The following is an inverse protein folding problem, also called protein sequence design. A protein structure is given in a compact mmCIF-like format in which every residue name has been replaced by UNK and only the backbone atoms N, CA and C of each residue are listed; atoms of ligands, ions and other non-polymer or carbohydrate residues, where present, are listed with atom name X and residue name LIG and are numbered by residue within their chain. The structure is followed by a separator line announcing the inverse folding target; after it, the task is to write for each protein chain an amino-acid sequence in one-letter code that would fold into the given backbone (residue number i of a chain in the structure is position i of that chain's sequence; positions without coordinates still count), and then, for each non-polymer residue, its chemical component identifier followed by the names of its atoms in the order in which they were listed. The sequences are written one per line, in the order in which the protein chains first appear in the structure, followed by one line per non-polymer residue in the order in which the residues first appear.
data_IF_901981503006
#
_entry.id   IF_901981503006
#
_cell.length_a   1.000
_cell.length_b   1.000
_cell.length_c   1.000
_cell.angle_alpha   90.00
_cell.angle_beta   90.00
_cell.angle_gamma   90.00
#
_symmetry.space_group_name_H-M   'P 1'
#
loop_
_entity.id
_entity.type
_entity.pdbx_description
1 polymer ?
#
# COMPACT_ATOMS: atom_id res chain seq x y z
N UNK A 1 -31.81 17.12 -62.41
CA UNK A 1 -32.58 16.52 -61.42
C UNK A 1 -32.05 15.10 -61.89
N UNK A 2 -31.33 14.95 -60.92
CA UNK A 2 -31.00 12.88 -60.44
C UNK A 2 -31.42 12.92 -59.14
N UNK A 3 -33.19 12.36 -59.28
CA UNK A 3 -33.83 12.02 -58.03
C UNK A 3 -33.03 10.47 -57.38
N UNK A 4 -32.33 10.57 -56.30
CA UNK A 4 -31.39 10.03 -55.44
C UNK A 4 -32.62 8.81 -54.74
N UNK A 5 -33.08 8.26 -55.06
CA UNK A 5 -34.27 6.92 -54.74
C UNK A 5 -32.95 6.59 -53.52
N UNK A 6 -33.87 6.42 -52.13
CA UNK A 6 -33.96 5.30 -51.06
C UNK A 6 -32.45 5.20 -51.03
N UNK A 7 -32.31 5.51 -50.10
CA UNK A 7 -31.44 4.66 -48.41
C UNK A 7 -32.84 5.07 -48.02
N UNK A 8 -33.16 3.92 -47.32
CA UNK A 8 -34.39 3.30 -46.29
C UNK A 8 -33.22 3.36 -44.98
N UNK A 9 -33.06 4.77 -44.24
CA UNK A 9 -33.15 4.44 -42.74
C UNK A 9 -33.60 3.01 -42.00
N UNK A 10 -33.39 2.26 -42.11
CA UNK A 10 -33.79 1.14 -40.98
C UNK A 10 -33.72 1.68 -39.91
N UNK A 11 -34.20 2.32 -39.35
CA UNK A 11 -34.33 2.77 -38.05
C UNK A 11 -33.90 1.88 -37.10
N UNK A 12 -32.61 1.74 -36.42
CA UNK A 12 -31.95 0.87 -35.77
C UNK A 12 -32.45 0.44 -34.44
N UNK A 13 -33.54 1.51 -33.88
CA UNK A 13 -34.35 1.45 -32.56
C UNK A 13 -35.55 0.72 -31.83
N UNK A 14 -35.76 -0.36 -33.59
CA UNK A 14 -36.59 -1.72 -33.03
C UNK A 14 -35.90 -2.84 -32.13
N UNK A 15 -34.43 -2.68 -32.21
CA UNK A 15 -33.42 -3.97 -31.75
C UNK A 15 -33.67 -3.52 -30.18
N UNK A 16 -34.00 -4.91 -29.54
CA UNK A 16 -34.88 -5.08 -28.29
C UNK A 16 -34.22 -4.48 -27.03
N UNK A 17 -34.88 -3.45 -26.01
CA UNK A 17 -34.23 -3.33 -24.70
C UNK A 17 -33.74 -4.63 -24.21
N UNK A 18 -32.43 -4.19 -24.13
CA UNK A 18 -32.01 -5.28 -23.06
C UNK A 18 -32.25 -5.16 -21.48
N UNK A 19 -32.42 -6.28 -20.26
CA UNK A 19 -32.79 -6.53 -19.31
C UNK A 19 -31.63 -5.31 -18.64
N UNK A 20 -31.79 -4.78 -17.64
CA UNK A 20 -30.86 -3.93 -16.96
C UNK A 20 -30.00 -4.73 -16.48
N UNK A 21 -29.78 -5.61 -16.48
CA UNK A 21 -28.56 -6.15 -16.20
C UNK A 21 -27.65 -6.71 -17.82
N UNK A 22 -28.26 -6.69 -18.65
CA UNK A 22 -27.32 -6.95 -20.02
C UNK A 22 -27.33 -5.91 -20.88
N UNK A 23 -26.05 -6.45 -21.56
CA UNK A 23 -25.61 -5.09 -22.52
C UNK A 23 -25.93 -5.46 -24.00
N UNK A 24 -26.25 -4.64 -25.03
CA UNK A 24 -26.61 -5.02 -26.16
C UNK A 24 -25.37 -4.85 -27.14
N UNK A 25 -24.71 -5.87 -27.92
CA UNK A 25 -23.12 -6.31 -28.59
C UNK A 25 -23.76 -5.75 -30.07
N UNK A 26 -25.41 -5.38 -30.47
CA UNK A 26 -24.70 -5.02 -32.11
C UNK A 26 -25.62 -6.50 -32.99
N UNK A 27 -25.86 -7.54 -31.96
CA UNK A 27 -26.19 -9.00 -32.63
C UNK A 27 -27.38 -9.55 -31.40
N UNK A 28 -27.30 -9.20 -30.14
CA UNK A 28 -27.92 -9.88 -28.93
C UNK A 28 -27.25 -8.85 -27.80
N UNK A 29 -28.29 -9.46 -26.77
CA UNK A 29 -28.38 -9.13 -25.70
C UNK A 29 -27.48 -10.03 -24.57
N UNK A 30 -26.58 -9.49 -24.56
CA UNK A 30 -25.17 -10.19 -23.11
C UNK A 30 -25.43 -10.57 -22.06
N UNK A 31 -25.64 -11.46 -21.09
CA UNK A 31 -25.49 -11.11 -20.26
C UNK A 31 -24.21 -10.40 -19.04
N UNK A 32 -24.57 -9.28 -18.64
CA UNK A 32 -23.90 -8.42 -17.86
C UNK A 32 -23.06 -9.57 -17.20
N UNK A 33 -22.01 -9.99 -16.30
CA UNK A 33 -21.39 -10.77 -15.86
C UNK A 33 -20.57 -9.77 -14.44
N UNK A 34 -20.81 -10.19 -13.17
CA UNK A 34 -19.61 -9.75 -12.14
C UNK A 34 -18.74 -10.34 -12.33
N UNK A 35 -17.86 -11.06 -13.07
CA UNK A 35 -16.62 -11.47 -13.81
C UNK A 35 -16.01 -11.67 -15.02
N UNK A 36 -15.30 -11.20 -14.98
CA UNK A 36 -14.58 -10.85 -16.49
C UNK A 36 -14.41 -12.32 -16.96
N UNK A 37 -15.20 -13.15 -17.84
CA UNK A 37 -15.05 -14.74 -18.42
C UNK A 37 -15.42 -14.25 -19.36
N UNK A 38 -14.66 -13.25 -20.51
CA UNK A 38 -14.80 -13.45 -21.75
C UNK A 38 -14.28 -12.15 -22.78
N UNK A 39 -13.46 -12.17 -24.03
CA UNK A 39 -13.80 -11.11 -24.77
C UNK A 39 -14.78 -10.87 -25.70
N UNK A 40 -15.84 -10.59 -25.02
CA UNK A 40 -16.98 -10.12 -26.06
C UNK A 40 -16.64 -8.50 -27.06
N UNK A 41 -16.30 -8.57 -27.73
CA UNK A 41 -15.90 -7.76 -28.96
C UNK A 41 -17.24 -6.86 -29.26
N UNK A 42 -17.39 -5.84 -28.57
CA UNK A 42 -18.94 -5.34 -29.35
C UNK A 42 -18.57 -5.12 -30.54
N UNK A 43 -19.79 -5.12 -31.89
CA UNK A 43 -19.86 -5.12 -33.68
C UNK A 43 -18.30 -4.09 -33.62
N UNK A 44 -17.99 -3.83 -35.11
CA UNK A 44 -16.74 -2.96 -35.05
C UNK A 44 -16.94 -1.63 -35.30
N UNK A 45 -18.49 -1.52 -35.05
CA UNK A 45 -18.25 -0.26 -35.00
C UNK A 45 -18.41 0.67 -33.23
N UNK A 46 -17.52 0.01 -32.52
CA UNK A 46 -17.17 0.48 -31.31
C UNK A 46 -15.89 1.21 -31.39
N UNK A 47 -15.35 1.25 -32.41
CA UNK A 47 -13.83 1.63 -32.42
C UNK A 47 -12.65 0.92 -32.04
N UNK A 48 -12.95 -0.54 -32.24
CA UNK A 48 -11.83 -1.31 -32.04
C UNK A 48 -11.17 -1.15 -30.21
N UNK A 49 -11.70 -0.24 -29.13
CA UNK A 49 -11.54 -1.07 -27.65
C UNK A 49 -12.43 -2.13 -27.44
N UNK A 50 -11.53 -3.11 -26.54
CA UNK A 50 -12.54 -4.11 -25.90
C UNK A 50 -13.05 -4.12 -24.93
N UNK A 51 -14.80 -4.12 -24.98
CA UNK A 51 -15.14 -3.37 -23.99
C UNK A 51 -16.33 -4.87 -22.86
N UNK A 52 -16.51 -4.91 -22.16
CA UNK A 52 -17.22 -5.76 -21.05
C UNK A 52 -18.51 -5.27 -20.73
N UNK A 53 -19.34 -6.01 -20.36
CA UNK A 53 -20.88 -5.63 -19.97
C UNK A 53 -21.04 -6.10 -18.02
N UNK A 54 -20.80 -4.93 -18.07
CA UNK A 54 -20.76 -4.81 -16.25
C UNK A 54 -22.35 -4.33 -15.46
N UNK A 55 -22.91 -5.47 -15.65
CA UNK A 55 -24.39 -4.71 -14.71
C UNK A 55 -25.14 -3.38 -15.50
N UNK A 56 -25.56 -4.55 -17.08
CA UNK A 56 -26.17 -3.94 -17.92
C UNK A 56 -25.03 -2.13 -18.98
N UNK A 57 -24.04 -2.18 -18.56
CA UNK A 57 -23.30 -1.23 -18.70
C UNK A 57 -22.36 -1.20 -19.78
N UNK A 58 -21.72 -1.00 -20.99
CA UNK A 58 -20.61 -1.23 -21.46
C UNK A 58 -19.43 -0.17 -20.61
N UNK A 59 -18.66 -1.03 -19.99
CA UNK A 59 -17.30 -1.03 -19.57
C UNK A 59 -15.81 -0.89 -20.53
N UNK A 60 -15.05 0.36 -20.64
CA UNK A 60 -13.90 0.01 -21.35
C UNK A 60 -12.77 -1.01 -20.86
N UNK A 61 -12.42 -1.89 -21.26
CA UNK A 61 -11.13 -2.96 -20.41
C UNK A 61 -9.82 -2.09 -21.07
N UNK A 62 -9.29 -2.09 -20.03
CA UNK A 62 -7.95 -1.25 -19.82
C UNK A 62 -6.94 -2.54 -19.42
N UNK A 63 -5.92 -2.75 -19.95
CA UNK A 63 -4.59 -3.81 -20.13
C UNK A 63 -4.57 -3.29 -18.31
N UNK A 64 -4.26 -4.10 -17.96
CA UNK A 64 -3.66 -3.76 -16.07
C UNK A 64 -3.32 -5.08 -15.67
N UNK A 65 -1.52 -4.87 -14.93
CA UNK A 65 -0.76 -5.74 -14.53
C UNK A 65 -1.04 -6.11 -12.92
N UNK A 66 -0.70 -7.55 -12.62
CA UNK A 66 -1.14 -7.81 -11.42
C UNK A 66 -0.77 -7.68 -10.23
N UNK A 67 -0.97 -7.65 -9.31
CA UNK A 67 -0.16 -7.08 -7.76
C UNK A 67 1.48 -7.26 -7.69
N UNK A 68 1.80 -7.94 -7.94
CA UNK A 68 3.09 -8.41 -8.53
C UNK A 68 3.95 -8.17 -9.70
N UNK A 69 3.15 -7.33 -10.46
CA UNK A 69 4.30 -6.71 -11.86
C UNK A 69 4.38 -8.24 -13.03
N UNK A 70 3.52 -9.13 -12.55
CA UNK A 70 4.40 -10.87 -13.44
C UNK A 70 3.38 -10.85 -14.41
N UNK A 71 2.03 -10.84 -14.35
CA UNK A 71 1.07 -10.94 -15.53
C UNK A 71 0.32 -9.76 -16.13
N UNK A 72 0.01 -9.50 -17.12
CA UNK A 72 -1.35 -8.96 -17.29
C UNK A 72 -2.68 -9.50 -17.97
N UNK A 73 -3.43 -8.27 -17.26
CA UNK A 73 -4.63 -9.12 -18.04
C UNK A 73 -5.87 -7.76 -18.25
N UNK A 74 -7.14 -7.29 -18.59
CA UNK A 74 -7.94 -6.64 -19.25
C UNK A 74 -8.84 -6.49 -17.69
N UNK A 75 -8.84 -5.49 -17.04
CA UNK A 75 -10.10 -5.38 -16.37
C UNK A 75 -10.55 -3.64 -16.35
N UNK A 76 -11.83 -3.88 -16.04
CA UNK A 76 -11.85 -2.29 -16.14
C UNK A 76 -11.57 -1.61 -15.67
N UNK A 77 -11.85 0.26 -15.51
CA UNK A 77 -11.07 1.29 -15.18
C UNK A 77 -10.40 0.94 -13.56
N UNK A 78 -11.76 1.14 -12.88
CA UNK A 78 -12.01 0.78 -11.34
C UNK A 78 -11.06 -0.72 -11.12
N UNK A 79 -11.71 -1.73 -11.34
CA UNK A 79 -11.17 -2.90 -11.00
C UNK A 79 -9.60 -3.08 -10.94
N UNK A 80 -8.99 -3.94 -10.16
CA UNK A 80 -7.16 -4.39 -10.46
C UNK A 80 -7.59 -5.61 -11.07
N UNK A 81 -6.27 -6.36 -11.92
CA UNK A 81 -6.42 -7.99 -12.02
C UNK A 81 -5.56 -7.86 -11.01
N UNK A 82 -5.79 -9.20 -10.66
CA UNK A 82 -5.70 -10.14 -9.27
C UNK A 82 -4.98 -11.47 -10.14
N UNK A 83 -4.19 -11.88 -9.38
CA UNK A 83 -3.38 -13.37 -9.79
C UNK A 83 -3.08 -13.92 -8.17
N UNK A 84 -4.40 -15.19 -8.11
CA UNK A 84 -4.22 -16.11 -7.17
C UNK A 84 -3.24 -16.47 -6.44
N UNK A 85 -2.13 -16.64 -6.97
CA UNK A 85 -0.73 -16.95 -6.51
C UNK A 85 0.00 -17.98 -6.76
N UNK A 86 -0.99 -18.70 -7.57
CA UNK A 86 -0.81 -20.02 -8.50
C UNK A 86 -0.48 -19.45 -9.74
N UNK A 87 1.39 -18.84 -10.23
CA UNK A 87 1.90 -18.67 -11.25
C UNK A 87 1.49 -19.81 -12.21
N UNK A 88 1.47 -20.65 -11.75
CA UNK A 88 0.82 -21.96 -13.36
C UNK A 88 -0.08 -22.02 -13.45
N UNK A 89 -1.28 -21.45 -12.51
CA UNK A 89 -2.79 -21.61 -12.90
C UNK A 89 -3.51 -20.23 -13.49
N UNK A 90 -3.90 -20.40 -14.46
CA UNK A 90 -4.90 -19.40 -14.99
C UNK A 90 -6.09 -18.90 -15.05
N UNK A 91 -6.60 -20.15 -13.79
CA UNK A 91 -8.20 -20.51 -13.04
C UNK A 91 -8.40 -19.10 -12.09
N UNK A 92 -7.12 -18.86 -11.22
CA UNK A 92 -7.61 -17.63 -9.96
C UNK A 92 -7.27 -16.11 -10.51
N UNK A 93 -7.12 -16.39 -12.10
CA UNK A 93 -6.66 -14.32 -12.44
C UNK A 93 -8.09 -14.02 -12.69
N UNK A 94 -8.56 -13.16 -11.26
CA UNK A 94 -9.95 -12.27 -11.82
C UNK A 94 -9.51 -10.89 -11.74
N UNK A 95 -10.63 -10.20 -11.83
CA UNK A 95 -10.96 -8.62 -11.56
C UNK A 95 -11.21 -8.47 -10.51
N UNK A 96 -10.69 -7.82 -8.90
CA UNK A 96 -10.89 -7.75 -8.38
C UNK A 96 -11.78 -5.85 -7.96
N UNK A 97 -12.46 -5.89 -6.75
CA UNK A 97 -13.11 -4.59 -6.73
C UNK A 97 -12.19 -3.69 -6.29
N UNK A 98 -12.09 -2.27 -6.64
CA UNK A 98 -12.07 -1.28 -5.82
C UNK A 98 -12.04 -1.56 -4.43
N UNK A 99 -11.00 -1.47 -3.18
CA UNK A 99 -10.60 -1.76 -1.84
C UNK A 99 -10.40 -3.05 -1.69
N UNK A 100 -10.55 -4.39 -2.61
CA UNK A 100 -9.63 -5.10 -2.22
C UNK A 100 -8.32 -5.29 -1.79
N UNK A 101 -7.98 -6.35 -1.04
CA UNK A 101 -7.02 -6.43 -0.55
C UNK A 101 -6.52 -7.87 -0.27
N UNK A 102 -5.31 -8.48 -0.61
CA UNK A 102 -4.40 -9.33 -0.41
C UNK A 102 -3.36 -9.00 0.38
N UNK A 103 -2.93 -9.90 1.90
CA UNK A 103 -1.90 -9.51 2.04
C UNK A 103 -1.42 -7.66 2.07
N UNK A 104 0.01 -7.34 1.76
CA UNK A 104 0.11 -6.08 1.69
C UNK A 104 -0.41 -5.83 0.38
N UNK A 105 -0.93 -6.11 -0.50
CA UNK A 105 -1.42 -5.43 -1.95
C UNK A 105 -2.99 -4.80 -1.50
N UNK A 106 -3.29 -3.62 -2.19
CA UNK A 106 -4.48 -2.98 -2.39
C UNK A 106 -4.83 -2.75 -3.49
N UNK A 107 -5.64 -2.78 -3.75
CA UNK A 107 -6.64 -2.03 -5.40
C UNK A 107 -7.47 -0.62 -4.78
N UNK A 108 -6.72 0.36 -5.05
CA UNK A 108 -6.88 1.37 -5.08
C UNK A 108 -7.71 1.79 -6.45
N UNK A 109 -8.70 1.83 -6.71
CA UNK A 109 -9.62 1.79 -7.96
C UNK A 109 -9.15 1.45 -9.38
N UNK A 110 -8.77 0.29 -9.67
CA UNK A 110 -7.69 -0.13 -10.47
C UNK A 110 -6.16 0.13 -10.82
N UNK A 111 -5.50 0.58 -9.69
CA UNK A 111 -4.56 0.29 -9.37
C UNK A 111 -3.73 -0.04 -8.24
N UNK A 112 -3.06 -1.01 -8.32
CA UNK A 112 -2.54 -1.67 -7.29
C UNK A 112 -1.59 -0.27 -5.98
N UNK A 113 -1.79 -0.55 -4.58
CA UNK A 113 -0.63 0.02 -3.77
C UNK A 113 -0.54 -0.85 -2.85
N UNK A 114 0.04 -0.70 -1.28
CA UNK A 114 0.04 -1.54 -0.54
C UNK A 114 -0.73 -0.65 0.58
N UNK A 115 -1.06 -1.41 2.17
CA UNK A 115 -1.52 -0.99 2.68
C UNK A 115 -0.73 -0.61 3.56
N UNK A 116 0.57 -0.53 3.80
CA UNK A 116 1.77 0.10 4.39
C UNK A 116 1.36 2.16 3.63
N UNK A 117 1.52 2.01 2.59
CA UNK A 117 1.34 3.00 1.22
C UNK A 117 0.53 3.74 1.87
N UNK A 118 -1.23 3.03 2.32
CA UNK A 118 -2.32 4.38 3.00
C UNK A 118 -2.13 4.25 4.24
N UNK A 119 -1.31 3.41 5.13
CA UNK A 119 -0.83 3.95 6.55
C UNK A 119 -0.09 5.23 6.71
N UNK A 120 1.08 4.92 6.15
CA UNK A 120 2.40 6.18 6.04
C UNK A 120 1.47 7.70 5.60
N UNK A 121 0.39 7.52 4.18
CA UNK A 121 -0.39 8.59 4.14
C UNK A 121 -1.14 8.97 5.42
N UNK A 122 -1.63 8.21 5.47
CA UNK A 122 -3.07 8.31 7.00
C UNK A 122 -1.57 9.20 8.41
N UNK A 123 -0.71 9.03 8.72
CA UNK A 123 -0.33 9.08 9.75
C UNK A 123 0.59 10.80 9.27
N UNK A 124 1.29 10.76 7.88
CA UNK A 124 1.79 11.81 7.65
C UNK A 124 0.77 13.06 7.21
N UNK A 125 -0.67 13.18 7.58
CA UNK A 125 -1.78 13.86 7.74
C UNK A 125 -1.45 14.68 9.08
N UNK A 126 -1.06 13.46 9.51
CA UNK A 126 -1.44 14.41 11.51
C UNK A 126 0.02 15.42 11.88
N UNK A 127 0.78 15.84 10.58
CA UNK A 127 1.47 16.92 11.13
C UNK A 127 2.03 17.44 9.50
N UNK A 128 2.47 19.21 9.59
CA UNK A 128 2.67 19.79 8.52
C UNK A 128 3.90 19.81 8.80
N UNK A 129 4.62 19.58 9.87
CA UNK A 129 6.01 20.12 10.88
C UNK A 129 7.00 19.25 10.52
N UNK A 130 7.93 18.97 11.40
CA UNK A 130 9.10 18.21 11.51
C UNK A 130 8.27 16.92 11.99
N UNK A 131 9.16 15.53 11.11
CA UNK A 131 8.22 14.41 11.34
C UNK A 131 9.42 13.37 10.97
N UNK A 132 9.69 12.03 11.27
CA UNK A 132 10.33 10.97 10.88
C UNK A 132 9.15 9.80 10.92
N UNK A 133 9.49 9.34 9.96
CA UNK A 133 8.00 7.96 9.56
C UNK A 133 8.48 7.05 9.31
N UNK A 134 8.95 6.06 10.03
CA UNK A 134 9.27 4.45 9.37
C UNK A 134 8.28 3.78 8.95
N UNK A 135 8.08 3.04 7.79
CA UNK A 135 7.32 1.63 7.73
C UNK A 135 8.31 0.42 7.21
N UNK A 136 8.24 -0.93 7.39
CA UNK A 136 8.62 -1.67 7.05
C UNK A 136 8.76 -3.38 8.15
N UNK A 137 9.28 -4.07 7.62
CA UNK A 137 9.18 -5.47 8.66
C UNK A 137 8.81 -4.98 9.74
N UNK A 138 7.84 -5.89 10.93
CA UNK A 138 8.23 -5.14 12.21
C UNK A 138 9.86 -5.79 12.82
N UNK A 139 10.68 -6.45 12.82
CA UNK A 139 11.83 -6.22 13.11
C UNK A 139 12.80 -5.37 12.56
N UNK A 140 12.45 -4.70 11.35
CA UNK A 140 13.17 -3.22 10.82
C UNK A 140 12.77 -2.27 11.56
N UNK A 141 11.28 -2.28 11.81
CA UNK A 141 10.75 -1.26 12.33
C UNK A 141 11.36 -1.23 13.67
N UNK A 142 11.24 -2.21 14.40
CA UNK A 142 11.71 -1.72 15.83
C UNK A 142 13.67 -1.90 16.27
N UNK A 143 13.97 -2.40 15.44
CA UNK A 143 15.53 -2.40 15.52
C UNK A 143 15.81 -0.93 15.33
N UNK A 144 15.29 -0.24 13.93
CA UNK A 144 16.17 0.79 13.42
C UNK A 144 15.51 2.17 14.57
N UNK A 145 14.66 2.29 15.51
CA UNK A 145 14.34 3.27 15.89
C UNK A 145 14.45 3.41 17.93
N UNK A 146 15.47 2.73 18.14
CA UNK A 146 16.27 3.00 19.58
C UNK A 146 14.74 3.06 20.55
N UNK A 147 13.67 2.57 20.17
CA UNK A 147 12.56 3.07 21.02
C UNK A 147 12.53 1.86 22.06
N UNK A 148 13.28 2.14 23.06
CA UNK A 148 13.22 1.20 24.60
C UNK A 148 12.17 0.57 25.17
N UNK A 149 11.17 1.49 25.38
CA UNK A 149 10.00 1.55 25.56
C UNK A 149 8.47 0.65 24.67
N UNK A 150 8.67 1.54 24.17
CA UNK A 150 7.32 0.83 22.90
C UNK A 150 7.96 -0.17 22.14
N UNK A 151 9.25 -0.81 21.89
CA UNK A 151 9.39 -2.06 21.15
C UNK A 151 9.19 -3.08 22.50
N UNK A 152 9.72 -2.51 23.85
CA UNK A 152 8.93 -3.94 25.13
C UNK A 152 7.95 -3.99 24.32
N UNK A 153 6.76 -3.47 24.75
CA UNK A 153 5.47 -3.82 24.13
C UNK A 153 4.94 -4.52 22.96
N UNK A 154 5.60 -4.19 21.61
CA UNK A 154 5.76 -4.38 20.33
C UNK A 154 6.49 -5.66 20.06
N UNK A 155 7.73 -6.09 20.71
CA UNK A 155 8.53 -7.02 20.49
C UNK A 155 7.85 -8.27 21.84
N UNK A 156 7.31 -7.22 22.32
CA UNK A 156 6.55 -8.87 23.38
C UNK A 156 5.11 -9.34 22.46
N UNK A 157 4.59 -8.33 21.81
CA UNK A 157 3.52 -8.84 20.98
C UNK A 157 4.09 -9.85 20.27
N UNK A 158 5.24 -9.01 19.04
CA UNK A 158 5.53 -10.38 18.53
C UNK A 158 6.27 -12.18 18.76
N UNK A 159 7.04 -11.63 19.52
CA UNK A 159 7.78 -12.71 21.03
C UNK A 159 6.29 -13.76 21.14
N UNK A 160 5.61 -13.31 21.77
CA UNK A 160 4.18 -14.39 22.01
C UNK A 160 3.66 -15.09 20.84
N UNK A 161 3.49 -14.34 19.57
CA UNK A 161 3.02 -15.17 18.09
C UNK A 161 3.56 -15.48 18.61
N UNK A 162 5.31 -16.03 18.32
CA UNK A 162 6.73 -16.86 17.91
C UNK A 162 6.76 -17.90 19.05
N UNK A 163 6.35 -17.53 20.36
CA UNK A 163 6.12 -18.30 21.85
C UNK A 163 4.68 -19.37 21.12
N UNK A 164 3.65 -18.86 20.55
CA UNK A 164 2.53 -19.49 20.62
C UNK A 164 2.62 -21.23 19.64
N UNK A 165 3.78 -21.12 18.64
CA UNK A 165 3.86 -21.59 17.78
C UNK A 165 3.79 -21.11 16.08
N UNK A 166 3.42 -19.69 16.47
CA UNK A 166 3.26 -18.70 15.15
C UNK A 166 4.60 -18.04 14.49
N UNK A 167 5.33 -19.03 13.77
CA UNK A 167 6.56 -18.13 12.84
C UNK A 167 5.98 -17.87 12.02
N UNK A 168 5.62 -16.52 11.73
CA UNK A 168 5.31 -15.38 10.77
C UNK A 168 6.81 -15.57 9.63
N UNK A 169 6.50 -16.98 9.04
CA UNK A 169 7.51 -16.55 7.74
C UNK A 169 6.71 -16.22 6.21
N UNK A 170 7.07 -14.76 6.34
CA UNK A 170 6.54 -13.93 5.04
C UNK A 170 6.82 -14.65 3.42
N UNK A 171 7.66 -15.82 4.05
CA UNK A 171 8.32 -16.18 2.79
C UNK A 171 7.74 -17.68 2.20
N UNK A 172 7.05 -18.40 3.44
CA UNK A 172 6.26 -19.68 3.07
C UNK A 172 5.42 -19.87 3.47
N UNK A 173 4.82 -18.83 4.48
CA UNK A 173 3.17 -19.12 5.20
C UNK A 173 2.92 -17.66 5.39
N UNK A 174 3.26 -16.99 4.73
CA UNK A 174 2.50 -15.13 4.67
C UNK A 174 0.96 -15.39 5.02
N UNK A 175 0.01 -16.16 5.05
CA UNK A 175 -0.95 -16.45 5.69
C UNK A 175 -1.10 -17.13 7.55
N UNK A 176 0.24 -17.14 7.72
CA UNK A 176 0.73 -17.50 8.96
C UNK A 176 0.89 -16.28 10.44
N UNK A 177 1.55 -15.02 9.07
CA UNK A 177 1.52 -13.96 9.82
C UNK A 177 0.15 -12.90 9.88
N UNK A 178 -0.27 -12.80 11.38
CA UNK A 178 -1.23 -11.70 11.99
C UNK A 178 -0.94 -10.61 11.77
N UNK A 179 0.40 -10.32 11.30
CA UNK A 179 0.23 -8.31 10.80
C UNK A 179 1.02 -8.58 9.61
N UNK A 180 1.15 -7.52 8.54
CA UNK A 180 2.12 -7.11 7.77
C UNK A 180 3.08 -6.31 8.17
N UNK A 181 3.53 -5.10 7.67
CA UNK A 181 4.51 -4.34 8.10
C UNK A 181 3.86 -3.41 9.24
N UNK A 182 4.38 -2.70 9.88
CA UNK A 182 4.31 -1.39 10.70
C UNK A 182 5.10 -0.21 10.51
N UNK A 183 4.35 0.53 10.54
CA UNK A 183 4.93 2.12 10.35
C UNK A 183 4.92 2.57 12.00
N UNK A 184 5.96 3.27 11.84
CA UNK A 184 6.00 4.39 13.60
C UNK A 184 6.57 5.75 12.70
N UNK A 185 6.04 6.77 13.32
CA UNK A 185 6.03 7.94 13.32
C UNK A 185 6.38 8.77 14.54
N UNK A 186 7.56 9.22 14.28
CA UNK A 186 7.65 10.90 14.85
C UNK A 186 7.16 12.24 14.41
N UNK A 187 6.62 12.52 15.41
CA UNK A 187 6.19 14.35 15.11
C UNK A 187 5.93 15.11 15.90
N UNK A 188 6.87 16.54 15.69
CA UNK A 188 6.31 17.26 16.25
C UNK A 188 4.82 17.70 16.58
N UNK A 189 4.07 18.41 17.57
CA UNK A 189 2.54 18.83 17.74
C UNK A 189 2.45 19.83 19.03
N UNK A 190 1.50 20.89 18.68
CA UNK A 190 2.06 22.16 20.02
C UNK A 190 3.38 21.63 20.32
N UNK A 191 4.08 21.40 19.80
CA UNK A 191 5.75 21.88 20.41
C UNK A 191 6.38 20.76 21.62
N UNK A 192 5.57 19.39 21.54
CA UNK A 192 5.81 18.00 21.89
C UNK A 192 6.37 17.08 21.02
N UNK A 193 7.12 16.18 21.05
CA UNK A 193 7.49 15.20 20.22
C UNK A 193 6.40 13.63 20.91
N UNK A 194 5.73 13.60 19.64
CA UNK A 194 4.38 12.47 19.53
C UNK A 194 5.10 11.24 19.06
N UNK A 195 5.02 10.15 19.39
CA UNK A 195 5.19 9.22 18.78
C UNK A 195 3.57 8.40 18.50
N UNK A 196 3.53 7.77 17.13
CA UNK A 196 2.47 7.26 16.97
C UNK A 196 2.99 6.03 15.97
N UNK A 197 1.83 4.78 15.62
CA UNK A 197 2.13 3.59 15.07
C UNK A 197 0.96 3.26 14.34
N UNK A 198 1.15 2.57 13.23
CA UNK A 198 0.28 1.94 12.93
C UNK A 198 0.63 0.50 12.08
N UNK A 199 -0.31 0.10 12.23
CA UNK A 199 -0.48 -1.46 11.05
C UNK A 199 -0.83 -2.31 10.86
N UNK A 200 -0.87 -2.98 9.44
CA UNK A 200 -1.63 -3.70 8.70
C UNK A 200 -1.92 -5.11 9.06
N UNK A 201 -3.02 -5.48 9.36
CA UNK A 201 -3.63 -6.59 9.98
C UNK A 201 -4.06 -7.96 8.84
N UNK A 202 -3.60 -9.15 9.02
CA UNK A 202 -4.01 -10.14 8.25
C UNK A 202 -5.61 -10.94 8.46
N UNK A 203 -5.44 -10.39 9.80
CA UNK A 203 -6.73 -11.43 10.25
C UNK A 203 -7.59 -10.22 11.10
N UNK A 204 -9.04 -10.33 11.49
CA UNK A 204 -10.05 -9.29 11.69
C UNK A 204 -9.18 -9.15 13.27
N UNK A 205 -9.09 -8.18 14.19
CA UNK A 205 -8.37 -8.06 15.48
C UNK A 205 -9.58 -8.51 16.76
N UNK A 206 -10.62 -8.84 16.49
CA UNK A 206 -11.90 -9.08 17.03
C UNK A 206 -12.33 -10.75 17.54
N UNK A 207 -11.63 -11.44 16.66
CA UNK A 207 -12.10 -12.92 16.31
C UNK A 207 -12.02 -13.72 17.67
N UNK A 208 -13.03 -14.65 17.73
CA UNK A 208 -13.00 -15.23 19.19
C UNK A 208 -11.57 -15.92 19.41
N UNK A 209 -11.48 -16.55 18.11
CA UNK A 209 -10.16 -17.31 18.04
C UNK A 209 -8.61 -16.96 17.96
N UNK A 210 -8.56 -15.45 18.09
CA UNK A 210 -7.96 -14.16 18.13
C UNK A 210 -7.77 -13.72 19.21
N UNK A 211 -8.51 -13.70 20.24
CA UNK A 211 -8.73 -13.12 21.40
C UNK A 211 -8.00 -12.95 22.17
N UNK A 212 -6.94 -14.07 22.87
CA UNK A 212 -5.64 -14.33 23.54
C UNK A 212 -4.37 -13.37 22.83
N UNK A 213 -4.46 -13.30 21.21
CA UNK A 213 -3.33 -12.71 20.49
C UNK A 213 -4.04 -11.35 20.01
N UNK A 214 -4.99 -11.02 20.55
CA UNK A 214 -5.37 -9.70 19.79
C UNK A 214 -4.53 -8.68 20.01
N UNK A 215 -4.45 -8.28 18.48
CA UNK A 215 -3.35 -6.62 18.94
C UNK A 215 -3.92 -5.69 19.92
N UNK A 216 -5.22 -5.84 20.43
CA UNK A 216 -5.69 -4.53 21.03
C UNK A 216 -5.91 -5.15 22.51
N UNK A 217 -6.02 -6.36 23.15
CA UNK A 217 -5.39 -7.04 24.10
C UNK A 217 -4.48 -6.47 24.49
N UNK A 218 -3.20 -6.55 22.94
CA UNK A 218 -1.54 -6.68 23.91
C UNK A 218 -1.50 -4.82 24.09
N UNK A 219 -2.16 -4.14 23.45
CA UNK A 219 -2.15 -2.72 23.99
C UNK A 219 -2.58 -2.53 25.15
N UNK A 220 -3.17 -3.24 25.91
CA UNK A 220 -3.54 -3.19 27.10
C UNK A 220 -5.10 -2.14 26.65
N UNK A 221 -6.06 -1.80 25.45
CA UNK A 221 -6.68 -1.52 25.28
C UNK A 221 -7.88 -2.21 25.11
N UNK A 222 -8.23 -3.23 25.64
CA UNK A 222 -9.15 -4.21 25.64
C UNK A 222 -10.34 -3.64 27.01
N UNK A 223 -11.26 -4.00 26.72
CA UNK A 223 -12.04 -3.69 28.25
C UNK A 223 -13.03 -5.45 28.50
N UNK A 224 -13.11 -5.64 29.32
CA UNK A 224 -14.13 -6.67 30.02
C UNK A 224 -15.84 -6.59 29.74
N UNK A 225 -16.46 -6.69 28.37
CA UNK A 225 -17.32 -6.48 28.67
C UNK A 225 -18.18 -7.41 30.31
N UNK A 226 -19.22 -6.47 31.05
CA UNK A 226 -19.69 -7.02 32.25
C UNK A 226 -20.83 -8.31 31.57
N UNK A 227 -21.67 -7.60 30.65
CA UNK A 227 -22.45 -8.49 29.90
C UNK A 227 -22.24 -9.70 28.98
N UNK A 228 -21.20 -9.82 28.65
CA UNK A 228 -20.94 -10.54 27.84
C UNK A 228 -20.06 -12.03 28.29
N UNK A 229 -18.66 -10.99 29.31
CA UNK A 229 -17.60 -11.92 29.81
C UNK A 229 -16.43 -11.85 28.24
N UNK A 230 -16.55 -10.91 26.99
CA UNK A 230 -15.92 -10.59 25.98
C UNK A 230 -14.89 -9.41 26.45
N UNK A 231 -13.65 -9.65 25.77
CA UNK A 231 -13.32 -8.44 25.39
C UNK A 231 -13.67 -7.72 24.67
N UNK A 232 -14.01 -6.46 24.79
CA UNK A 232 -14.11 -5.21 23.45
C UNK A 232 -13.00 -4.80 23.11
N UNK A 233 -12.96 -4.90 21.76
CA UNK A 233 -11.92 -4.65 21.27
C UNK A 233 -11.94 -3.64 20.19
N UNK A 234 -12.74 -2.52 20.07
CA UNK A 234 -13.61 -1.37 19.42
C UNK A 234 -14.89 -2.25 18.36
N UNK A 235 -15.20 -3.73 18.37
CA UNK A 235 -16.11 -4.00 18.23
C UNK A 235 -17.07 -3.38 17.48
N UNK A 236 -17.61 -2.10 18.11
CA UNK A 236 -19.05 -1.55 16.90
C UNK A 236 -18.08 -0.66 15.84
N UNK A 237 -16.79 -0.47 15.74
CA UNK A 237 -15.95 -0.09 14.60
C UNK A 237 -15.86 -1.21 13.41
N UNK A 238 -15.48 -2.56 14.02
CA UNK A 238 -15.20 -3.45 13.33
C UNK A 238 -16.74 -4.29 12.62
N UNK A 239 -17.94 -4.11 13.48
CA UNK A 239 -18.93 -4.95 12.88
C UNK A 239 -19.81 -3.50 11.94
N UNK A 240 -19.10 -2.68 11.75
CA UNK A 240 -19.94 -1.52 10.94
C UNK A 240 -20.85 -2.33 9.41
N UNK A 241 -21.53 -2.06 9.21
CA UNK A 241 -21.96 -3.45 8.17
C UNK A 241 -21.98 -2.15 6.83
N UNK A 242 -21.25 -1.15 6.67
CA UNK A 242 -21.27 -0.44 5.17
C UNK A 242 -19.95 0.26 5.92
N UNK A 243 -18.46 0.22 6.30
CA UNK A 243 -17.31 0.41 5.98
C UNK A 243 -16.35 1.73 5.30
N UNK A 244 -17.05 2.84 5.27
CA UNK A 244 -16.21 3.61 4.23
C UNK A 244 -14.74 3.19 4.31
N UNK A 245 -13.93 3.52 3.28
CA UNK A 245 -12.33 3.36 3.39
C UNK A 245 -11.87 4.70 4.12
N UNK A 246 -11.70 4.83 5.15
CA UNK A 246 -11.74 5.88 6.66
C UNK A 246 -11.28 4.73 7.97
N UNK A 247 -10.25 5.52 8.63
CA UNK A 247 -10.42 5.28 10.43
C UNK A 247 -11.87 6.16 11.06
N UNK A 248 -11.46 4.81 11.95
CA UNK A 248 -12.91 5.31 12.97
C UNK A 248 -11.82 5.32 14.20
N UNK A 249 -12.63 6.18 15.39
CA UNK A 249 -11.85 6.32 16.35
C UNK A 249 -12.43 5.13 17.26
N UNK A 250 -11.98 3.97 18.33
CA UNK A 250 -12.43 3.33 18.94
C UNK A 250 -12.70 4.04 20.13
N UNK A 251 -14.28 4.21 21.00
CA UNK A 251 -13.87 4.89 21.86
C UNK A 251 -14.36 3.54 23.22
N UNK A 252 -13.35 4.10 24.62
CA UNK A 252 -13.70 3.63 25.82
C UNK A 252 -14.86 3.70 26.33
N UNK A 253 -16.33 5.17 25.93
CA UNK A 253 -17.14 5.26 26.51
C UNK A 253 -18.55 4.47 26.53
N UNK A 254 -18.08 3.44 27.04
CA UNK A 254 -19.30 1.89 27.37
C UNK A 254 -18.83 1.34 28.88
N UNK A 255 -18.53 1.91 30.07
CA UNK A 255 -19.15 1.18 31.11
C UNK A 255 -20.54 1.69 31.58
N UNK A 256 -21.39 1.94 30.91
CA UNK A 256 -23.05 2.28 31.40
C UNK A 256 -23.88 2.54 30.34
N UNK A 257 -23.55 2.58 29.12
CA UNK A 257 -24.73 2.65 28.40
C UNK A 257 -24.82 1.19 26.91
N UNK A 258 -25.78 0.76 26.31
CA UNK A 258 -25.72 -0.29 25.90
C UNK A 258 -25.48 0.34 24.09
N UNK A 259 -24.99 1.30 24.00
CA UNK A 259 -24.52 2.22 22.55
C UNK A 259 -23.11 2.55 22.75
N UNK A 260 -22.60 1.51 21.69
CA UNK A 260 -21.11 1.59 21.51
C UNK A 260 -20.71 2.98 20.31
N UNK A 261 -19.94 3.78 20.88
CA UNK A 261 -19.89 5.26 20.67
C UNK A 261 -18.68 4.72 19.38
N UNK A 262 -18.64 5.19 17.86
CA UNK A 262 -17.74 5.15 16.84
C UNK A 262 -17.74 6.86 17.29
N UNK A 263 -16.20 7.03 17.43
CA UNK A 263 -15.75 8.16 17.16
C UNK A 263 -15.52 8.85 16.32
N UNK A 264 -15.93 9.92 15.60
CA UNK A 264 -15.48 10.10 14.75
C UNK A 264 -15.33 12.12 14.45
N UNK A 265 -14.36 12.90 14.37
CA UNK A 265 -14.00 14.58 14.26
C UNK A 265 -13.84 14.32 16.06
N UNK A 266 -13.49 13.10 16.57
CA UNK A 266 -12.80 13.41 18.37
C UNK A 266 -11.73 12.63 18.23
N UNK A 267 -10.86 12.76 19.71
CA UNK A 267 -9.33 12.07 19.94
C UNK A 267 -10.19 11.00 20.40
N UNK A 268 -9.56 9.80 20.23
CA UNK A 268 -8.93 8.51 20.36
C UNK A 268 -7.52 8.11 20.61
N UNK A 269 -7.10 6.67 21.09
CA UNK A 269 -6.23 6.18 21.31
C UNK A 269 -5.78 5.47 19.82
N UNK A 270 -6.84 5.00 19.60
CA UNK A 270 -6.73 3.60 18.48
C UNK A 270 -8.00 3.65 17.67
N UNK A 271 -7.43 3.90 16.75
CA UNK A 271 -8.25 4.37 14.70
C UNK A 271 -7.80 2.97 14.15
N UNK A 272 -9.35 2.20 14.12
CA UNK A 272 -8.97 0.82 12.66
C UNK A 272 -10.15 1.30 11.48
N UNK A 273 -9.56 1.08 10.75
CA UNK A 273 -10.10 0.87 8.85
C UNK A 273 -10.98 -0.42 9.10
N UNK A 274 -11.70 -1.03 9.24
CA UNK A 274 -12.57 -2.25 8.76
C UNK A 274 -12.24 -2.70 7.26
N UNK A 275 -12.52 -1.56 6.27
CA UNK A 275 -12.20 -1.72 4.81
C UNK A 275 -10.95 -2.75 4.92
N UNK A 276 -9.91 -1.92 5.33
CA UNK A 276 -8.65 -2.32 4.97
C UNK A 276 -7.61 -3.12 6.09
N UNK A 277 -8.27 -3.32 6.93
CA UNK A 277 -8.00 -4.22 8.11
C UNK A 277 -6.66 -3.65 8.70
N UNK A 278 -6.85 -2.04 9.09
CA UNK A 278 -5.53 -1.65 9.34
C UNK A 278 -5.69 -0.57 10.94
N UNK A 279 -4.84 -0.60 11.45
CA UNK A 279 -5.05 -0.25 13.01
C UNK A 279 -4.11 1.01 13.28
N UNK A 280 -4.63 2.53 13.85
CA UNK A 280 -3.38 3.17 14.02
C UNK A 280 -3.29 3.20 15.46
N UNK A 281 -2.52 3.61 16.33
CA UNK A 281 -2.37 3.57 17.79
C UNK A 281 -1.58 4.85 18.40
N UNK A 282 -2.21 5.50 19.32
CA UNK A 282 -0.93 6.51 19.97
C UNK A 282 -1.12 6.50 21.09
N UNK A 283 0.02 6.43 22.16
CA UNK A 283 -0.71 6.39 23.79
C UNK A 283 -0.78 7.67 24.18
N UNK A 284 -0.79 8.99 23.79
CA UNK A 284 -1.78 10.13 24.04
C UNK A 284 -2.97 9.52 23.03
N UNK A 285 -4.09 10.08 23.13
CA UNK A 285 -5.41 10.73 22.36
C UNK A 285 -4.84 11.62 21.21
N UNK A 286 -5.27 11.34 20.40
CA UNK A 286 -5.30 12.21 18.75
C UNK A 286 -6.75 11.94 18.01
N UNK A 287 -6.62 12.83 17.07
CA UNK A 287 -7.56 12.73 16.10
C UNK A 287 -7.21 13.04 15.26
N UNK A 288 -7.75 11.69 14.08
CA UNK A 288 -7.74 11.79 12.72
C UNK A 288 -8.65 12.67 12.32
N UNK A 289 -7.96 13.41 10.81
CA UNK A 289 -9.52 14.17 9.78
C UNK A 289 -9.84 12.55 9.37
N UNK A 290 -11.40 13.13 9.07
CA UNK A 290 -12.42 12.32 8.13
C UNK A 290 -11.98 12.71 6.35
N UNK A 291 -10.83 11.88 6.54
CA UNK A 291 -10.49 11.89 4.81
C UNK A 291 -10.69 10.52 4.36
N UNK A 292 -11.18 10.65 2.74
CA UNK A 292 -10.72 9.60 2.46
C UNK A 292 -9.38 9.07 1.95
N UNK A 293 -9.12 7.71 2.64
CA UNK A 293 -7.04 7.45 2.31
C UNK A 293 -7.02 7.61 1.25
N UNK A 294 -7.94 7.15 -0.28
CA UNK A 294 -7.26 7.29 -1.21
C UNK A 294 -6.97 8.97 -2.03
N UNK A 295 -7.73 9.73 -1.15
CA UNK A 295 -7.36 10.93 -1.87
C UNK A 295 -6.31 11.67 -1.09
N UNK A 296 -5.84 11.22 0.78
CA UNK A 296 -5.19 11.53 1.03
C UNK A 296 -3.95 10.91 0.44
N UNK A 297 -3.84 9.64 0.10
CA UNK A 297 -2.02 8.96 -0.53
C UNK A 297 -2.09 9.52 -2.22
N UNK A 298 -2.94 10.24 -2.57
CA UNK A 298 -2.77 10.79 -4.33
C UNK A 298 -1.96 12.44 -3.28
N UNK A 299 -2.56 12.87 -2.45
CA UNK A 299 -2.54 14.43 -2.05
C UNK A 299 -0.63 13.95 -1.46
N UNK A 300 -0.39 13.61 -0.77
CA UNK A 300 0.44 13.04 0.59
C UNK A 300 1.72 12.61 -0.32
N UNK A 301 1.08 11.09 -0.45
CA UNK A 301 2.46 10.20 -0.73
C UNK A 301 2.88 10.55 -2.60
N UNK A 302 2.04 10.45 -3.15
CA UNK A 302 1.79 10.72 -4.76
C UNK A 302 2.85 11.57 -5.31
N UNK A 303 2.74 12.94 -4.65
CA UNK A 303 3.26 14.17 -4.64
C UNK A 303 5.20 14.12 -4.76
N UNK A 304 5.18 13.65 -3.48
CA UNK A 304 6.88 13.55 -3.62
C UNK A 304 7.60 12.64 -4.38
N UNK A 305 6.77 11.26 -4.19
CA UNK A 305 7.25 10.47 -4.54
C UNK A 305 7.26 10.02 -6.74
N UNK A 306 6.38 10.74 -6.70
CA UNK A 306 6.34 11.33 -8.63
C UNK A 306 7.18 11.66 -9.02
N UNK A 307 8.35 12.92 -7.90
CA UNK A 307 9.59 13.11 -8.26
C UNK A 307 10.36 11.97 -8.01
N UNK A 308 10.47 11.41 -7.00
CA UNK A 308 11.30 10.22 -7.22
C UNK A 308 11.22 9.24 -8.31
N UNK A 309 9.83 9.14 -8.81
CA UNK A 309 9.52 8.18 -9.73
C UNK A 309 9.91 8.80 -11.23
N UNK A 310 9.93 10.42 -11.23
CA UNK A 310 9.88 11.04 -12.74
C UNK A 310 11.65 11.23 -12.87
N UNK A 311 12.31 11.01 -11.75
CA UNK A 311 14.08 11.04 -11.54
C UNK A 311 14.49 9.74 -11.66
N UNK A 312 13.91 8.42 -11.30
CA UNK A 312 14.11 7.12 -11.46
C UNK A 312 14.03 6.96 -13.32
N UNK A 313 12.66 7.21 -13.57
CA UNK A 313 12.93 6.72 -15.03
C UNK A 313 13.37 7.52 -15.75
N UNK A 314 13.74 9.14 -15.93
CA UNK A 314 14.36 9.90 -16.36
C UNK A 314 16.31 8.87 -16.47
N UNK A 315 16.18 8.64 -15.63
CA UNK A 315 17.89 8.65 -15.39
C UNK A 315 18.05 6.62 -15.80
N UNK A 316 17.05 6.24 -15.20
CA UNK A 316 16.87 4.76 -16.11
C UNK A 316 16.42 4.31 -17.38
N UNK A 317 16.87 5.45 -18.19
CA UNK A 317 16.58 5.77 -19.78
C UNK A 317 18.17 5.26 -20.36
N UNK A 318 18.96 4.69 -19.44
CA UNK A 318 19.84 4.45 -20.13
C UNK A 318 20.05 2.75 -20.48
N UNK A 319 20.68 3.28 -21.92
CA UNK A 319 20.72 1.87 -22.67
C UNK A 319 20.12 0.97 -23.02
N UNK A 320 19.61 1.32 -24.23
CA UNK A 320 18.71 0.26 -25.33
C UNK A 320 19.12 -0.95 -25.55
N UNK A 321 18.26 -1.37 -24.58
CA UNK A 321 17.94 -2.91 -24.77
C UNK A 321 17.00 -4.03 -23.58
N UNK A 322 16.51 -2.89 -22.92
CA UNK A 322 15.52 -3.40 -21.75
C UNK A 322 14.76 -2.33 -21.13
N UNK A 323 14.31 -1.36 -21.54
CA UNK A 323 13.87 0.02 -20.98
C UNK A 323 12.80 0.18 -20.56
N UNK A 324 12.10 -0.46 -21.24
CA UNK A 324 10.50 0.03 -21.43
C UNK A 324 9.82 -0.85 -20.01
N UNK A 325 10.23 -2.08 -20.00
CA UNK A 325 9.09 -3.13 -19.05
C UNK A 325 9.93 -2.72 -17.80
N UNK A 326 10.94 -2.16 -17.20
CA UNK A 326 11.69 -1.60 -16.26
C UNK A 326 11.40 -0.19 -15.89
N UNK A 327 10.86 0.72 -17.26
CA UNK A 327 10.27 1.89 -16.74
C UNK A 327 8.83 2.13 -16.21
N UNK A 328 8.44 1.06 -16.23
CA UNK A 328 6.72 0.79 -16.51
C UNK A 328 6.27 0.38 -14.44
N UNK A 329 7.62 -0.75 -13.83
CA UNK A 329 7.08 -1.31 -12.18
C UNK A 329 7.65 0.53 -11.64
N UNK A 330 8.26 1.66 -12.33
CA UNK A 330 9.00 2.54 -11.33
C UNK A 330 7.95 3.53 -11.80
N UNK A 331 6.75 3.46 -12.60
CA UNK A 331 5.12 4.29 -12.50
C UNK A 331 4.42 3.52 -11.02
N UNK A 332 4.80 2.25 -10.99
CA UNK A 332 4.24 1.68 -9.81
C UNK A 332 4.31 1.37 -8.56
N UNK A 333 5.64 2.10 -8.20
CA UNK A 333 6.09 2.27 -7.09
C UNK A 333 5.52 2.53 -6.26
N UNK A 334 3.79 2.64 -6.25
CA UNK A 334 2.88 2.77 -5.08
C UNK A 334 2.90 1.57 -4.18
N UNK A 335 3.41 0.36 -4.90
CA UNK A 335 4.33 -0.98 -3.73
C UNK A 335 5.49 -0.39 -3.56
N UNK A 336 5.34 -0.82 -2.24
CA UNK A 336 6.63 -0.67 -1.58
C UNK A 336 6.71 -1.72 0.01
N UNK A 337 7.32 -2.35 0.44
CA UNK A 337 7.56 -2.96 1.76
C UNK A 337 7.85 -2.19 2.57
N UNK A 338 8.99 -1.13 2.40
CA UNK A 338 10.13 -0.36 3.09
C UNK A 338 9.62 1.08 2.58
N UNK A 339 9.93 1.96 4.04
CA UNK A 339 9.52 4.05 3.38
C UNK A 339 10.26 4.48 4.52
N UNK A 340 11.13 5.47 4.42
CA UNK A 340 11.43 6.35 5.29
C UNK A 340 11.62 7.25 4.53
N UNK A 341 10.79 8.28 5.69
CA UNK A 341 10.56 9.67 5.67
C UNK A 341 11.11 10.51 6.56
N UNK A 342 12.02 11.36 6.25
CA UNK A 342 11.98 12.32 7.34
C UNK A 342 12.36 13.79 7.24
N UNK A 343 11.54 14.62 7.90
CA UNK A 343 11.71 16.03 7.43
C UNK A 343 11.99 16.64 8.53
N UNK A 344 13.32 18.22 9.05
CA UNK A 344 13.46 18.86 9.92
C UNK A 344 13.86 19.82 9.60
N UNK A 345 13.27 21.26 9.68
CA UNK A 345 13.31 22.55 8.91
C UNK A 345 13.48 22.66 7.17
N UNK A 346 14.17 22.88 6.97
CA UNK A 346 14.51 22.92 5.11
C UNK A 346 15.29 21.40 4.77
N UNK A 347 15.06 20.44 5.62
CA UNK A 347 15.64 19.29 5.41
C UNK A 347 15.04 17.91 4.94
N UNK A 348 15.10 17.51 3.99
CA UNK A 348 14.63 16.58 3.87
C UNK A 348 15.11 15.16 3.43
N UNK A 349 14.72 14.03 4.16
CA UNK A 349 15.01 12.55 3.34
C UNK A 349 13.87 11.54 3.15
N UNK A 350 13.99 10.64 1.60
CA UNK A 350 12.92 9.97 1.46
C UNK A 350 13.58 9.05 0.41
N UNK A 351 13.87 7.61 1.30
CA UNK A 351 13.81 6.53 0.66
C UNK A 351 12.64 5.52 0.51
N UNK A 352 13.00 4.57 -0.08
CA UNK A 352 12.07 3.32 -0.61
C UNK A 352 13.02 2.48 -0.94
N UNK A 353 12.48 0.93 -0.20
CA UNK A 353 13.19 -0.51 -0.75
C UNK A 353 11.91 -1.01 -0.92
N UNK A 354 12.06 -1.91 -1.66
CA UNK A 354 10.97 -2.63 -2.36
C UNK A 354 11.68 -4.38 -3.02
N UNK A 355 11.42 -5.09 -3.05
CA UNK A 355 11.45 -6.33 -3.88
C UNK A 355 10.52 -6.52 -5.13
N UNK A 356 11.76 -6.56 -6.40
CA UNK A 356 10.39 -6.75 -7.56
C UNK A 356 11.11 -7.74 -7.92
N UNK A 357 10.22 -9.07 -8.18
CA UNK A 357 9.93 -10.61 -8.47
C UNK A 357 9.30 -11.57 -7.26
N UNK A 358 9.53 -12.61 -7.75
CA UNK A 358 9.29 -13.46 -6.94
C UNK A 358 10.38 -13.93 -6.35
N UNK A 359 10.33 -14.33 -5.07
CA UNK A 359 12.16 -14.89 -3.94
C UNK A 359 12.74 -15.32 -4.52
N UNK A 360 12.38 -15.93 -5.71
CA UNK A 360 13.74 -16.87 -6.53
C UNK A 360 15.17 -16.44 -7.05
N UNK A 361 14.54 -15.31 -7.93
CA UNK A 361 15.20 -13.92 -8.61
C UNK A 361 15.87 -12.84 -8.29
N UNK A 362 14.78 -12.10 -7.26
CA UNK A 362 15.41 -11.46 -6.02
C UNK A 362 16.11 -10.07 -6.45
N UNK A 363 15.40 -9.41 -7.60
CA UNK A 363 15.32 -8.15 -7.73
C UNK A 363 15.39 -6.36 -6.51
N UNK A 364 15.74 -6.53 -5.36
CA UNK A 364 15.72 -5.90 -4.98
C UNK A 364 15.70 -4.31 -5.13
N UNK A 365 15.23 -3.58 -5.49
CA UNK A 365 15.93 -1.67 -5.42
C UNK A 365 15.88 -1.03 -4.42
N UNK A 366 16.71 -0.41 -3.99
CA UNK A 366 17.23 0.58 -3.24
C UNK A 366 16.97 2.33 -3.48
N UNK A 367 15.95 3.67 -3.13
CA UNK A 367 16.29 4.60 -3.67
C UNK A 367 15.94 5.49 -2.03
N UNK A 368 17.27 6.66 -2.21
CA UNK A 368 17.32 7.38 -1.50
C UNK A 368 17.81 8.59 -1.77
N UNK A 369 16.92 9.59 -1.37
CA UNK A 369 16.93 10.97 -1.83
C UNK A 369 17.01 11.76 -0.82
N UNK A 370 17.97 12.63 -1.21
CA UNK A 370 18.09 13.41 0.09
C UNK A 370 18.37 15.51 -0.39
N UNK A 371 17.14 16.20 0.30
CA UNK A 371 16.98 17.78 0.03
C UNK A 371 17.83 18.60 1.06
N UNK A 372 18.90 19.32 0.66
CA UNK A 372 19.08 20.65 1.99
C UNK A 372 20.10 20.31 2.91
N UNK A 373 20.28 19.50 3.00
CA UNK A 373 21.53 18.41 3.78
C UNK A 373 23.10 19.77 3.87
N UNK A 374 22.77 20.53 2.88
CA UNK A 374 24.53 21.29 2.79
C UNK A 374 26.07 20.17 2.47
N UNK A 375 25.37 19.24 2.50
CA UNK A 375 26.51 18.36 2.28
C UNK A 375 26.38 17.53 1.65
N UNK A 376 27.29 16.41 0.76
CA UNK A 376 27.87 16.03 -0.48
C UNK A 376 27.51 14.55 -0.19
N UNK A 377 25.93 13.44 0.06
CA UNK A 377 26.62 12.04 0.69
C UNK A 377 27.17 10.87 -0.23
N UNK A 378 27.55 11.65 -1.51
CA UNK A 378 27.91 10.72 -2.81
C UNK A 378 29.21 10.76 -2.16
N UNK A 379 30.32 11.71 -1.72
CA UNK A 379 31.54 11.77 -1.00
C UNK A 379 31.81 10.95 0.04
N UNK A 380 30.58 10.46 0.68
CA UNK A 380 30.42 9.37 1.85
C UNK A 380 30.46 7.82 1.36
N UNK A 381 29.65 8.18 0.21
CA UNK A 381 29.33 6.91 -0.27
C UNK A 381 30.87 5.58 -0.05
N UNK A 382 31.77 5.50 -1.00
CA UNK A 382 32.60 4.87 -0.58
C UNK A 382 33.10 4.59 1.19
N UNK A 383 33.34 5.37 1.56
CA UNK A 383 32.81 4.78 3.16
C UNK A 383 31.88 4.19 3.60
N UNK A 384 30.76 4.15 3.01
CA UNK A 384 29.67 3.21 3.30
C UNK A 384 29.52 2.23 2.78
N UNK A 385 30.17 1.64 1.43
CA UNK A 385 30.27 0.90 0.50
C UNK A 385 31.22 -0.10 1.35
N UNK A 386 32.49 0.60 1.84
CA UNK A 386 33.67 0.00 2.65
C UNK A 386 33.36 -0.90 4.13
N UNK A 387 32.47 -0.37 4.81
CA UNK A 387 31.63 -0.50 5.61
C UNK A 387 31.02 -2.06 5.47
N UNK A 388 30.02 -1.60 4.20
CA UNK A 388 29.06 -3.51 4.15
C UNK A 388 29.90 -4.36 3.52
N UNK A 389 31.48 -4.20 3.60
CA UNK A 389 31.70 -5.30 3.32
C UNK A 389 32.58 -6.20 1.92
N UNK A 390 32.02 -5.11 1.21
CA UNK A 390 32.36 -5.76 0.00
C UNK A 390 33.97 -4.86 -0.64
N UNK A 391 35.00 -6.28 -1.16
CA UNK A 391 35.84 -6.09 -1.21
C UNK A 391 36.32 -5.75 -2.69
N UNK A 392 36.28 -4.60 -3.09
CA UNK A 392 37.10 -3.94 -4.10
C UNK A 392 37.26 -4.15 -5.75
N UNK A 393 37.00 -5.53 -5.96
CA UNK A 393 37.13 -6.54 -7.43
C UNK A 393 36.06 -6.55 -8.25
N UNK A 394 34.57 -7.02 -7.69
CA UNK A 394 33.72 -7.40 -8.20
C UNK A 394 32.61 -6.07 -7.94
N UNK A 395 32.28 -5.67 -9.31
CA UNK A 395 31.34 -4.93 -9.53
C UNK A 395 30.05 -5.40 -9.58
N UNK A 396 29.45 -5.66 -7.97
CA UNK A 396 28.69 -6.34 -7.77
C UNK A 396 27.27 -5.11 -7.26
N UNK A 397 28.00 -4.06 -6.40
CA UNK A 397 26.55 -2.62 -6.27
C UNK A 397 27.37 -1.81 -7.53
N UNK A 398 25.89 -2.02 -8.44
CA UNK A 398 25.93 -0.70 -9.49
C UNK A 398 24.86 -0.14 -8.65
N UNK A 399 25.21 0.49 -7.80
CA UNK A 399 24.77 1.67 -6.57
C UNK A 399 25.39 2.97 -7.60
N UNK A 400 24.11 4.11 -8.42
CA UNK A 400 24.73 5.38 -8.80
C UNK A 400 24.12 6.53 -7.27
N UNK A 401 25.06 7.50 -7.23
CA UNK A 401 24.88 8.63 -6.56
C UNK A 401 24.83 9.47 -7.25
N UNK A 402 23.94 10.04 -7.36
CA UNK A 402 23.69 11.26 -8.30
C UNK A 402 23.28 12.70 -7.45
N UNK A 403 24.21 13.77 -7.25
CA UNK A 403 23.87 15.24 -7.31
C UNK A 403 23.73 16.05 -8.26
N UNK A 404 22.19 16.53 -7.89
CA UNK A 404 21.40 18.12 -9.05
C UNK A 404 21.20 18.89 -8.19
N UNK A 405 21.31 20.27 -8.14
CA UNK A 405 20.70 21.24 -8.12
C UNK A 405 20.09 21.29 -6.36
N UNK A 406 21.14 20.68 -5.42
CA UNK A 406 21.05 20.29 -4.08
C UNK A 406 20.46 19.11 -3.36
N UNK A 407 19.80 18.51 -4.59
CA UNK A 407 19.25 17.49 -3.92
C UNK A 407 20.78 16.33 -4.40
N UNK A 408 20.62 15.29 -3.41
CA UNK A 408 21.16 14.03 -3.56
C UNK A 408 20.45 12.97 -3.87
N UNK A 409 20.87 12.22 -4.95
CA UNK A 409 20.16 10.14 -4.72
C UNK A 409 21.07 9.54 -4.93
N UNK A 410 20.85 8.26 -4.00
CA UNK A 410 21.42 7.20 -4.05
C UNK A 410 20.55 6.07 -4.55
N UNK A 411 20.83 5.16 -5.37
CA UNK A 411 20.37 4.29 -6.01
C UNK A 411 20.55 2.92 -5.85
N UNK A 412 20.35 1.88 -5.40
CA UNK A 412 21.00 0.15 -5.77
C UNK A 412 19.82 -0.38 -6.32
N UNK A 413 20.40 -1.42 -7.18
CA UNK A 413 20.14 -2.60 -7.68
C UNK A 413 20.74 -3.63 -7.13
N UNK A 414 19.95 -4.99 -6.83
CA UNK A 414 20.75 -6.25 -6.40
C UNK A 414 19.68 -7.08 -6.92
N UNK A 415 20.85 -7.97 -7.20
CA UNK A 415 20.51 -9.46 -7.25
C UNK A 415 20.65 -10.22 -5.95
N UNK A 416 21.44 -9.37 -4.66
CA UNK A 416 22.01 -10.29 -3.71
C UNK A 416 21.71 -9.18 -2.56
N UNK A 417 20.39 -9.97 -1.37
CA UNK A 417 20.02 -9.10 -0.25
C UNK A 417 20.99 -8.46 0.53
N UNK A 418 22.17 -8.71 1.08
CA UNK A 418 23.46 -8.01 1.26
C UNK A 418 23.76 -6.66 1.19
N UNK A 419 23.50 -6.29 -0.56
CA UNK A 419 23.87 -5.08 -0.91
C UNK A 419 22.71 -3.77 -0.45
N UNK A 420 21.18 -4.62 0.10
CA UNK A 420 20.11 -4.00 1.09
C UNK A 420 20.68 -3.21 2.34
N UNK A 421 21.57 -4.25 2.76
CA UNK A 421 22.25 -4.05 3.95
C UNK A 421 22.65 -2.47 4.38
N UNK A 422 22.92 -1.68 3.34
CA UNK A 422 23.26 0.04 3.57
C UNK A 422 21.90 0.93 3.57
N UNK A 423 20.74 0.64 3.55
CA UNK A 423 19.69 1.08 3.71
C UNK A 423 19.35 1.47 5.01
N UNK A 424 19.91 0.89 5.96
CA UNK A 424 19.95 1.24 7.40
C UNK A 424 21.45 2.73 7.60
N UNK A 425 22.56 2.24 6.69
CA UNK A 425 23.17 3.48 6.86
C UNK A 425 22.94 4.77 6.26
N UNK A 426 22.37 4.51 4.80
CA UNK A 426 21.92 5.36 4.20
C UNK A 426 20.12 6.29 4.45
N UNK A 427 19.60 5.27 5.96
CA UNK A 427 18.42 5.86 6.32
C UNK A 427 18.76 6.72 7.71
N UNK A 428 19.88 5.71 8.60
CA UNK A 428 20.03 5.70 9.96
C UNK A 428 20.60 7.16 10.17
N UNK A 429 19.93 7.95 10.40
CA UNK A 429 20.17 9.48 11.33
C UNK A 429 21.57 10.45 10.67
N UNK A 430 21.71 10.41 9.60
CA UNK A 430 22.49 11.06 8.67
C UNK A 430 22.17 12.24 9.07
N UNK A 431 22.53 13.03 10.30
CA UNK A 431 21.99 13.64 11.18
C UNK A 431 21.29 15.05 10.92
N UNK A 432 19.32 15.30 10.39
CA UNK A 432 18.34 16.28 10.45
C UNK A 432 18.96 17.16 11.61
N UNK A 433 19.72 16.73 12.74
CA UNK A 433 20.47 17.89 13.61
C UNK A 433 21.06 18.70 13.32
#
# INVERSE_FOLDING_TARGET
DYELTGFEETDVRDYGCCSADTCWNGYTCVPGTSEITGTETPDASFGGNDYNCINGAWEERVQKTDQFNFKTGYCSRTMCYFNGGDITSTTDDSCVEGDFYDNEYYCDNGNWSTRTSLLAAQLLNLTTDDYELFCGTPDEVLNSASYSEAVGAVRNFLSKLTGAGYTCNPNTKPEDCLVNNFCVMHYAFGGEDKVIFGVSLNTRPDTIENEAVSFLNLLNESYESYATGRQDFCDAVINQPSPQNRFYGCGRNDVIKTETIIITGSEANVWYNPKANMLIYSREPITLEERNLRQLFKDIIKAPFSTIITSLTTTLSIDSYAGEAEATFLKDATKYNTLYLAKHGGKKISGLKDDVGTTSSGNAFLTVKYQGLGINICDKMPEITRISGCASTDTILTSTCTCSSGQISVKGRSGHPEDLSIWNDLTAKIRLS
#
